data_IF_897213363575
#
_entry.id   IF_897213363575
#
_cell.length_a   1.000
_cell.length_b   1.000
_cell.length_c   1.000
_cell.angle_alpha   90.00
_cell.angle_beta   90.00
_cell.angle_gamma   90.00
#
_symmetry.space_group_name_H-M   'P 1'
#
loop_
_entity.id
_entity.type
_entity.pdbx_description
1 polymer ?
#
# COMPACT_ATOMS: atom_id res chain seq x y z
N UNK A 1 14.11 -9.54 -0.06
CA UNK A 1 13.16 -9.79 -1.16
C UNK A 1 14.16 -11.06 -1.94
N UNK A 2 15.48 -10.95 -2.06
CA UNK A 2 16.11 -11.71 -3.63
C UNK A 2 17.06 -12.94 -2.41
N UNK A 3 17.40 -11.85 -1.27
CA UNK A 3 18.69 -12.43 -0.79
C UNK A 3 17.61 -13.02 0.53
N UNK A 4 18.66 -13.94 1.81
CA UNK A 4 18.11 -14.98 2.87
C UNK A 4 17.00 -15.61 2.50
N UNK A 5 17.20 -16.47 1.61
CA UNK A 5 16.27 -17.95 2.24
C UNK A 5 16.63 -18.79 2.79
N UNK A 6 15.49 -19.92 2.93
CA UNK A 6 15.80 -20.24 4.20
C UNK A 6 16.36 -20.43 5.53
N UNK A 7 17.26 -21.50 6.29
CA UNK A 7 17.97 -20.63 7.63
C UNK A 7 19.07 -20.20 7.49
N UNK A 8 19.72 -19.97 6.44
CA UNK A 8 21.11 -19.65 5.95
C UNK A 8 21.64 -18.30 6.54
N UNK A 9 22.15 -17.38 7.62
CA UNK A 9 22.45 -16.62 7.45
C UNK A 9 23.42 -15.69 5.90
N UNK A 10 22.90 -14.52 5.19
CA UNK A 10 22.91 -14.35 4.48
C UNK A 10 23.24 -12.74 4.22
N UNK A 11 23.72 -11.74 3.30
CA UNK A 11 24.32 -10.56 3.62
C UNK A 11 23.99 -9.89 2.23
N UNK A 12 23.47 -8.90 2.31
CA UNK A 12 23.52 -7.71 1.46
C UNK A 12 23.78 -7.08 1.28
N UNK A 13 24.81 -6.11 0.46
CA UNK A 13 25.87 -5.04 0.29
C UNK A 13 25.49 -4.18 -0.42
N UNK A 14 25.05 -2.98 0.03
CA UNK A 14 24.89 -1.52 -1.14
C UNK A 14 25.64 -0.75 -0.70
N UNK A 15 26.30 -0.21 -2.33
CA UNK A 15 26.82 0.77 -2.80
C UNK A 15 26.32 1.63 -3.70
N UNK A 16 26.62 2.64 -3.84
CA UNK A 16 26.41 3.87 -4.33
C UNK A 16 27.56 4.56 -5.12
N UNK A 17 27.79 4.80 -6.52
CA UNK A 17 28.23 5.40 -6.98
C UNK A 17 28.14 7.07 -7.22
N UNK A 18 27.00 7.42 -6.32
CA UNK A 18 27.43 8.65 -6.23
C UNK A 18 26.80 9.39 -4.79
N UNK A 19 27.26 10.15 -4.20
CA UNK A 19 27.28 10.85 -3.33
C UNK A 19 25.61 11.10 -3.09
N UNK A 20 24.72 11.54 -3.77
CA UNK A 20 23.56 12.06 -3.43
C UNK A 20 23.21 11.80 -2.09
N UNK A 21 22.99 13.06 -1.59
CA UNK A 21 22.08 12.35 -0.15
C UNK A 21 20.64 11.84 0.16
N UNK A 22 19.64 12.39 -1.20
CA UNK A 22 18.46 11.10 -1.62
C UNK A 22 18.91 10.07 -1.98
N UNK A 23 19.74 9.74 -2.52
CA UNK A 23 19.99 8.16 -2.32
C UNK A 23 20.80 7.95 -1.41
N UNK A 24 21.70 7.95 -0.70
CA UNK A 24 22.06 7.79 0.68
C UNK A 24 21.07 7.32 1.75
N UNK A 25 20.38 8.18 1.66
CA UNK A 25 19.09 8.66 2.89
C UNK A 25 18.54 6.99 2.39
N UNK A 26 17.94 7.10 1.54
CA UNK A 26 16.90 5.77 0.68
C UNK A 26 17.79 4.10 0.96
N UNK A 27 19.46 4.16 1.00
CA UNK A 27 19.73 3.49 1.01
C UNK A 27 19.98 3.19 2.77
N UNK A 28 19.86 4.14 3.47
CA UNK A 28 20.13 4.22 5.16
C UNK A 28 18.78 3.67 5.26
N UNK A 29 18.32 3.99 5.04
CA UNK A 29 16.51 3.75 5.67
C UNK A 29 16.43 2.07 5.42
N UNK A 30 16.66 1.47 3.88
CA UNK A 30 16.53 0.08 3.53
C UNK A 30 17.60 -1.03 4.21
N UNK A 31 18.59 -0.07 4.88
CA UNK A 31 19.66 -1.03 5.81
C UNK A 31 18.92 -0.86 7.15
N UNK A 32 18.17 -0.22 7.83
CA UNK A 32 17.76 -0.02 9.51
C UNK A 32 16.44 -1.10 9.06
N UNK A 33 15.75 -1.05 7.94
CA UNK A 33 14.56 -2.20 8.55
C UNK A 33 14.36 -3.25 7.34
N UNK A 34 13.58 -4.44 7.65
CA UNK A 34 13.65 -4.93 7.83
C UNK A 34 11.88 -5.39 6.93
N UNK A 35 11.19 -4.94 7.74
CA UNK A 35 9.47 -4.54 7.14
C UNK A 35 8.99 -4.17 6.29
N UNK A 36 8.68 -5.09 4.90
CA UNK A 36 8.19 -4.46 3.39
C UNK A 36 7.26 -3.36 4.05
N UNK A 37 6.34 -3.05 4.78
CA UNK A 37 5.92 -2.34 4.27
C UNK A 37 5.89 -1.23 5.05
N UNK A 38 6.88 -1.06 5.61
CA UNK A 38 7.43 0.21 6.29
C UNK A 38 8.83 1.07 4.96
N UNK A 39 9.04 -0.24 4.08
CA UNK A 39 9.98 0.23 3.29
C UNK A 39 9.00 0.89 1.68
N UNK A 40 8.23 0.14 1.65
CA UNK A 40 6.86 0.31 0.71
C UNK A 40 6.22 1.79 0.95
N UNK A 41 6.22 2.42 2.41
CA UNK A 41 5.47 3.58 2.46
C UNK A 41 6.21 4.81 2.35
N UNK A 42 7.78 4.33 2.96
CA UNK A 42 8.57 5.89 2.88
C UNK A 42 9.33 5.61 1.70
N UNK A 43 9.27 4.21 0.84
CA UNK A 43 9.38 4.63 -1.05
C UNK A 43 8.45 5.45 -1.62
N UNK A 44 7.19 5.83 -1.40
CA UNK A 44 6.01 6.21 -1.77
C UNK A 44 5.76 7.56 -1.37
N UNK A 45 6.66 8.08 -0.15
CA UNK A 45 6.49 9.45 0.22
C UNK A 45 7.65 9.82 -0.45
N UNK A 46 8.45 9.38 -1.01
CA UNK A 46 9.88 9.57 -1.02
C UNK A 46 9.90 9.90 -3.06
N UNK A 47 9.19 9.09 -3.35
CA UNK A 47 9.03 8.54 -5.31
C UNK A 47 7.75 9.53 -5.21
N UNK A 48 6.70 9.69 -4.59
CA UNK A 48 5.26 10.28 -4.82
C UNK A 48 4.33 9.06 -5.28
N UNK A 49 3.62 9.00 -5.44
CA UNK A 49 1.94 7.98 -5.65
C UNK A 49 3.02 7.44 -7.43
N UNK A 50 3.44 7.90 -7.90
CA UNK A 50 4.27 8.28 -9.36
C UNK A 50 3.33 8.34 -10.44
N UNK A 51 2.85 8.04 -11.95
CA UNK A 51 2.12 8.30 -12.63
C UNK A 51 0.90 6.73 -12.76
N UNK A 52 0.21 7.01 -11.66
CA UNK A 52 -0.72 6.19 -11.63
C UNK A 52 -1.72 6.66 -12.62
N UNK A 53 -2.09 7.81 -13.65
CA UNK A 53 -2.87 8.28 -14.93
C UNK A 53 -1.62 7.99 -16.06
N UNK A 54 -1.14 7.16 -16.05
CA UNK A 54 0.16 7.10 -17.03
C UNK A 54 -0.36 6.49 -17.80
N UNK A 55 -1.30 6.42 -18.80
CA UNK A 55 -1.87 5.80 -20.20
C UNK A 55 -1.41 4.30 -19.98
N UNK A 56 -2.41 3.02 -19.52
CA UNK A 56 -2.59 1.98 -19.36
C UNK A 56 -1.73 0.93 -18.08
N UNK A 57 -2.43 0.93 -17.32
CA UNK A 57 -1.97 -0.14 -16.39
C UNK A 57 -3.43 -0.61 -16.24
N UNK A 58 -4.08 -2.01 -16.69
CA UNK A 58 -5.26 -2.15 -16.70
C UNK A 58 -5.79 -2.64 -15.05
N UNK A 59 -6.31 -2.20 -14.58
CA UNK A 59 -7.08 -2.79 -13.26
C UNK A 59 -7.61 -1.25 -12.78
N UNK A 60 -9.01 -1.03 -13.91
CA UNK A 60 -10.05 0.06 -13.10
C UNK A 60 -10.40 0.42 -11.65
N UNK A 61 -9.48 1.14 -11.12
CA UNK A 61 -10.07 1.58 -9.31
C UNK A 61 -10.75 2.93 -10.11
N UNK A 62 -11.64 3.23 -10.74
CA UNK A 62 -12.64 4.81 -10.59
C UNK A 62 -12.99 5.10 -8.92
N UNK A 63 -11.73 5.10 -8.47
CA UNK A 63 -12.12 5.94 -6.96
C UNK A 63 -12.88 7.49 -7.39
N UNK A 64 -14.63 7.56 -7.22
CA UNK A 64 -15.02 8.84 -7.68
C UNK A 64 -14.72 9.87 -6.43
N UNK A 65 -13.74 9.78 -5.62
CA UNK A 65 -13.70 10.61 -4.45
C UNK A 65 -12.71 10.41 -3.92
N UNK A 66 -12.17 9.39 -3.95
CA UNK A 66 -10.28 9.45 -2.98
C UNK A 66 -9.42 9.20 -4.02
N UNK A 67 -8.33 9.71 -4.26
CA UNK A 67 -7.14 9.12 -4.44
C UNK A 67 -6.71 8.26 -3.78
N UNK A 68 -5.84 7.00 -4.44
CA UNK A 68 -5.22 6.18 -3.78
C UNK A 68 -3.70 6.70 -2.93
N UNK A 69 -3.19 7.89 -3.94
CA UNK A 69 -2.61 8.83 -2.85
C UNK A 69 -2.52 9.14 -1.42
N UNK A 70 -3.98 9.37 -0.89
CA UNK A 70 -4.58 10.38 0.06
C UNK A 70 -4.05 9.08 1.39
N UNK A 71 -2.93 9.27 1.92
CA UNK A 71 -2.70 8.62 3.01
C UNK A 71 -3.34 8.47 4.46
N UNK A 72 -3.74 10.14 4.42
CA UNK A 72 -4.36 10.45 5.93
C UNK A 72 -6.02 10.10 5.79
N UNK A 73 -6.43 10.09 4.62
CA UNK A 73 -7.45 9.36 4.24
C UNK A 73 -7.97 7.69 4.35
N UNK A 74 -6.62 7.18 3.65
CA UNK A 74 -6.95 5.86 3.65
C UNK A 74 -6.82 5.33 5.36
N UNK A 75 -6.02 5.64 6.13
CA UNK A 75 -5.65 5.65 7.20
C UNK A 75 -7.14 6.09 8.27
N UNK A 76 -7.12 6.86 8.25
CA UNK A 76 -8.53 7.35 8.94
C UNK A 76 -9.92 6.36 8.15
N UNK A 77 -10.00 5.49 6.78
CA UNK A 77 -11.44 4.93 6.77
C UNK A 77 -10.65 3.38 7.15
N UNK A 78 -9.58 2.77 7.44
CA UNK A 78 -9.02 1.78 7.92
C UNK A 78 -9.27 1.77 9.45
N UNK A 79 -9.13 3.10 10.21
CA UNK A 79 -9.84 3.22 11.34
C UNK A 79 -11.10 3.19 11.63
N UNK A 80 -11.36 3.64 11.00
CA UNK A 80 -13.26 3.57 11.13
C UNK A 80 -13.97 2.13 10.47
N UNK A 81 -13.41 1.26 9.82
CA UNK A 81 -14.23 -0.12 9.50
C UNK A 81 -13.39 -0.84 10.86
N UNK A 82 -11.85 -0.74 11.32
CA UNK A 82 -11.82 -1.51 12.66
C UNK A 82 -12.61 -1.16 13.72
N UNK A 83 -13.23 -0.24 14.19
CA UNK A 83 -14.20 0.33 14.54
C UNK A 83 -15.09 -0.30 14.64
N UNK A 84 -15.70 0.07 13.39
CA UNK A 84 -16.94 -0.67 13.11
C UNK A 84 -16.88 -1.68 13.23
N UNK A 85 -16.40 -2.50 12.66
CA UNK A 85 -16.32 -4.62 12.89
C UNK A 85 -16.14 -4.72 14.53
N UNK A 86 -15.35 -4.12 15.77
CA UNK A 86 -15.67 -4.37 16.79
C UNK A 86 -17.01 -3.78 17.35
N UNK A 87 -17.38 -2.73 17.13
CA UNK A 87 -18.77 -2.32 17.78
C UNK A 87 -20.08 -2.80 17.46
N UNK A 88 -20.33 -3.94 15.58
CA UNK A 88 -21.20 -3.27 15.14
C UNK A 88 -21.23 -4.68 13.84
N UNK A 89 -21.91 -5.70 13.54
CA UNK A 89 -22.12 -6.43 12.54
C UNK A 89 -23.16 -6.20 11.28
N UNK A 90 -21.87 -6.09 10.10
CA UNK A 90 -22.81 -5.51 9.03
C UNK A 90 -24.04 -6.30 8.26
N UNK A 91 -24.45 -7.28 9.25
CA UNK A 91 -25.61 -8.01 8.88
C UNK A 91 -27.05 -7.19 9.54
N UNK A 92 -26.42 -6.55 10.60
CA UNK A 92 -27.80 -5.51 11.49
C UNK A 92 -27.89 -4.44 10.28
N UNK A 93 -27.47 -4.15 9.23
CA UNK A 93 -27.20 -3.15 8.08
C UNK A 93 -27.55 -3.68 6.91
N UNK A 94 -28.47 -3.84 6.46
CA UNK A 94 -29.01 -4.40 5.18
C UNK A 94 -28.31 -3.51 3.83
N UNK A 95 -28.95 -2.14 3.82
CA UNK A 95 -28.12 -1.17 2.67
C UNK A 95 -26.66 -0.90 2.52
N UNK A 96 -26.33 -1.33 3.45
CA UNK A 96 -24.52 -1.29 3.81
C UNK A 96 -24.14 -2.02 3.35
N UNK A 97 -24.55 -3.38 3.74
CA UNK A 97 -24.48 -4.75 3.28
C UNK A 97 -24.46 -5.23 1.79
N UNK A 98 -25.82 -4.53 0.76
CA UNK A 98 -26.12 -4.45 -0.18
C UNK A 98 -24.87 -3.35 -1.08
N UNK A 99 -24.86 -2.34 -0.45
CA UNK A 99 -23.57 -1.48 -0.80
C UNK A 99 -22.44 -1.69 -1.31
N UNK A 100 -21.94 -2.69 -0.09
CA UNK A 100 -20.48 -3.48 0.35
C UNK A 100 -20.38 -3.94 -1.04
N UNK A 101 -21.57 -4.90 -0.98
CA UNK A 101 -21.61 -6.51 -1.80
C UNK A 101 -21.77 -5.81 -3.61
N UNK A 102 -22.01 -4.80 -4.30
CA UNK A 102 -21.93 -4.08 -5.18
C UNK A 102 -20.36 -3.72 -5.65
N UNK A 103 -19.99 -3.11 -4.70
CA UNK A 103 -18.53 -3.23 -4.74
C UNK A 103 -17.71 -4.22 -5.12
N UNK A 104 -17.64 -5.12 -3.89
CA UNK A 104 -16.91 -6.34 -4.11
C UNK A 104 -17.13 -7.23 -5.13
N UNK A 105 -18.06 -7.16 -5.77
CA UNK A 105 -18.62 -7.88 -6.86
C UNK A 105 -17.99 -7.42 -8.51
N UNK A 106 -18.05 -5.87 -8.43
CA UNK A 106 -17.53 -4.90 -9.33
C UNK A 106 -15.74 -5.38 -9.50
N UNK A 107 -15.45 -6.12 -8.71
CA UNK A 107 -13.48 -5.96 -8.47
C UNK A 107 -13.35 -7.58 -8.66
N UNK A 108 -14.13 -8.52 -9.17
CA UNK A 108 -13.76 -10.01 -8.72
C UNK A 108 -14.50 -10.10 -10.22
N UNK A 109 -14.65 -9.06 -11.69
CA UNK A 109 -14.93 -9.77 -13.14
C UNK A 109 -14.12 -9.10 -13.26
N UNK A 110 -12.51 -9.24 -13.55
CA UNK A 110 -11.35 -9.23 -14.77
C UNK A 110 -10.25 -9.88 -13.71
N UNK A 111 -11.15 -11.61 -14.19
CA UNK A 111 -9.87 -12.68 -13.92
C UNK A 111 -9.62 -12.92 -15.71
#
# INVERSE_FOLDING_TARGET
GRVGRSNRQSYCFLFSEKEDLGILGRLRFFAKTNDGNKLAEEDLKIRGPGNIYGIKQHGYLDLKIASLSDYPLIEKTKKAVEYFEKHYDINQFKLLKERVEKYRRGNIAQN
#
